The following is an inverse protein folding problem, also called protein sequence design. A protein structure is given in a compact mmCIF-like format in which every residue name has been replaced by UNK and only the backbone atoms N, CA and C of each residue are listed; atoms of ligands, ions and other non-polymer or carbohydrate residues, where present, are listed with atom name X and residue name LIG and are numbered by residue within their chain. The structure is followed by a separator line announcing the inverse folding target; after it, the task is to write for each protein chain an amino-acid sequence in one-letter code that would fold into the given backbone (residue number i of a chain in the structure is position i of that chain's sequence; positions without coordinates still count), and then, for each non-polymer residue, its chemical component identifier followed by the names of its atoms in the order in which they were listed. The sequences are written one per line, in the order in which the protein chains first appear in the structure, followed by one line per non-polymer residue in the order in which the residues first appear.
data_IF_385117798359
#
_entry.id   IF_385117798359
#
_cell.length_a   1.000
_cell.length_b   1.000
_cell.length_c   1.000
_cell.angle_alpha   90.00
_cell.angle_beta   90.00
_cell.angle_gamma   90.00
#
_symmetry.space_group_name_H-M   'P 1'
#
loop_
_entity.id
_entity.type
_entity.pdbx_description
1 polymer ?
#
# COMPACT_ATOMS: atom_id res chain seq x y z
N UNK A 1 29.68 41.97 0.95
CA UNK A 1 30.44 40.72 0.71
C UNK A 1 29.81 40.39 2.36
N UNK A 2 29.70 38.84 2.57
CA UNK A 2 29.64 37.90 3.62
C UNK A 2 28.21 38.07 4.13
N UNK A 3 27.56 36.95 4.18
CA UNK A 3 26.89 35.50 4.14
C UNK A 3 26.50 35.57 5.71
N UNK A 4 25.62 34.19 5.74
CA UNK A 4 25.07 33.13 6.51
C UNK A 4 23.73 34.04 7.17
N UNK A 5 22.42 33.75 7.11
CA UNK A 5 21.77 32.69 6.59
C UNK A 5 21.61 31.98 7.86
N UNK A 6 20.75 30.88 7.98
CA UNK A 6 20.23 29.97 8.46
C UNK A 6 20.01 29.71 10.26
N UNK A 7 18.76 29.77 10.79
CA UNK A 7 18.90 28.80 11.89
C UNK A 7 17.28 28.89 11.98
N UNK A 8 16.56 28.38 11.12
CA UNK A 8 14.89 28.41 11.37
C UNK A 8 14.86 26.97 12.13
N UNK A 9 14.59 26.92 13.33
CA UNK A 9 14.57 25.93 14.19
C UNK A 9 12.78 25.59 14.20
N UNK A 10 12.63 25.03 12.58
CA UNK A 10 11.02 24.32 12.51
C UNK A 10 10.80 23.00 13.40
N UNK A 11 10.10 23.18 14.22
CA UNK A 11 9.17 22.02 15.13
C UNK A 11 9.31 21.08 14.27
N UNK A 12 9.70 19.66 14.74
CA UNK A 12 9.22 18.52 14.26
C UNK A 12 8.03 18.31 13.94
N UNK A 13 6.93 18.52 12.90
CA UNK A 13 5.81 18.56 13.13
C UNK A 13 5.34 16.87 12.94
N UNK A 14 5.16 16.41 13.50
CA UNK A 14 4.99 14.44 13.49
C UNK A 14 3.51 14.39 12.72
N UNK A 15 3.78 13.38 12.01
CA UNK A 15 2.98 13.27 11.03
C UNK A 15 1.50 12.40 11.70
N UNK A 16 0.59 12.55 12.16
CA UNK A 16 -0.84 11.72 12.59
C UNK A 16 -1.25 10.90 12.00
N UNK A 17 -1.90 9.81 12.28
CA UNK A 17 -2.09 8.83 11.38
C UNK A 17 -2.70 9.06 9.85
N UNK A 18 -3.54 10.25 10.24
CA UNK A 18 -4.33 10.74 8.47
C UNK A 18 -3.63 11.53 7.86
N UNK A 19 -2.62 11.65 7.87
CA UNK A 19 -1.81 12.47 7.14
C UNK A 19 0.11 11.43 6.18
N UNK A 20 -0.57 10.05 6.73
CA UNK A 20 0.52 9.07 6.08
C UNK A 20 -0.46 8.78 4.68
N UNK A 21 -1.96 8.76 4.27
CA UNK A 21 -2.84 8.78 3.66
C UNK A 21 -2.64 9.97 2.44
N UNK A 22 -2.02 11.38 3.24
CA UNK A 22 -1.98 12.56 2.66
C UNK A 22 -0.36 12.52 1.99
N UNK A 23 0.37 11.82 2.19
CA UNK A 23 2.02 12.38 1.63
C UNK A 23 1.71 12.39 0.41
N UNK A 24 2.52 13.34 0.05
CA UNK A 24 2.51 14.20 -1.12
C UNK A 24 3.30 12.75 -2.03
N UNK A 25 2.49 13.33 -3.59
CA UNK A 25 2.87 12.48 -4.62
C UNK A 25 4.87 11.89 -4.40
N UNK A 26 6.03 12.76 -4.08
CA UNK A 26 6.79 12.78 -4.11
C UNK A 26 7.31 11.41 -3.37
N UNK A 27 6.55 11.91 -1.65
CA UNK A 27 6.92 10.48 -0.79
C UNK A 27 6.47 9.41 -0.91
N UNK A 28 5.53 9.59 -1.98
CA UNK A 28 4.62 8.16 -1.76
C UNK A 28 5.81 6.80 -2.70
N UNK A 29 6.82 6.99 -3.14
CA UNK A 29 8.22 5.76 -3.71
C UNK A 29 8.72 5.16 -2.11
N UNK A 30 9.20 6.38 -1.25
CA UNK A 30 9.78 6.36 -0.82
C UNK A 30 8.83 4.93 0.47
N UNK A 31 7.63 5.49 0.28
CA UNK A 31 6.51 5.07 1.65
C UNK A 31 6.53 2.88 0.71
N UNK A 32 6.49 3.01 -0.34
CA UNK A 32 5.85 1.88 -0.71
C UNK A 32 7.69 1.13 -0.45
N UNK A 33 8.47 1.74 -1.06
CA UNK A 33 9.63 1.13 -0.52
C UNK A 33 9.98 0.20 0.98
N UNK A 34 9.68 1.14 1.41
CA UNK A 34 9.49 0.77 3.37
C UNK A 34 9.00 -0.44 3.54
N UNK A 35 7.42 -0.38 2.51
CA UNK A 35 6.43 -0.96 2.99
C UNK A 35 6.99 -2.70 2.25
N UNK A 36 7.62 -2.73 1.17
CA UNK A 36 7.82 -3.88 0.65
C UNK A 36 9.10 -4.39 1.25
N UNK A 37 9.54 -3.75 1.81
CA UNK A 37 11.31 -4.04 3.26
C UNK A 37 10.30 -4.46 4.06
N UNK A 38 9.48 -4.08 4.43
CA UNK A 38 8.61 -4.85 5.75
C UNK A 38 8.06 -5.61 5.59
N UNK A 39 7.50 -6.47 4.66
CA UNK A 39 6.17 -7.25 4.32
C UNK A 39 7.36 -8.42 3.87
N UNK A 40 9.21 -8.01 3.14
CA UNK A 40 10.01 -8.83 2.69
C UNK A 40 10.34 -9.46 4.04
N UNK A 41 10.16 -9.10 5.44
CA UNK A 41 10.74 -9.40 6.51
C UNK A 41 12.50 -9.59 5.96
N UNK A 42 13.20 -8.72 5.88
CA UNK A 42 14.35 -8.83 5.45
C UNK A 42 15.64 -7.94 6.35
N UNK A 43 14.52 -6.87 6.51
CA UNK A 43 15.14 -5.65 7.72
C UNK A 43 14.06 -5.63 8.99
N UNK A 44 15.06 -5.37 10.00
CA UNK A 44 14.40 -4.46 11.39
C UNK A 44 13.67 -3.46 11.09
N UNK A 45 12.71 -3.42 11.15
CA UNK A 45 11.54 -2.58 11.10
C UNK A 45 12.17 -0.88 11.98
N UNK A 46 13.06 -1.17 12.53
CA UNK A 46 13.65 0.07 13.35
C UNK A 46 14.44 1.28 11.68
N UNK A 47 15.23 -0.09 11.30
CA UNK A 47 16.15 0.47 10.01
C UNK A 47 15.16 1.03 9.06
N UNK A 48 13.94 0.37 8.73
CA UNK A 48 12.67 0.65 7.44
C UNK A 48 12.49 2.28 7.77
N UNK A 49 12.51 2.24 9.20
CA UNK A 49 12.30 3.54 9.36
C UNK A 49 13.02 4.36 9.43
N UNK A 50 14.15 4.17 9.65
CA UNK A 50 15.29 5.37 9.52
C UNK A 50 15.68 5.76 8.10
N UNK A 51 15.31 4.47 7.27
CA UNK A 51 15.36 5.01 6.39
C UNK A 51 14.82 5.60 5.63
N UNK A 52 13.10 5.32 5.67
CA UNK A 52 12.11 5.93 5.41
C UNK A 52 11.92 7.75 5.72
N UNK A 53 12.67 7.78 7.11
CA UNK A 53 12.29 9.27 7.35
C UNK A 53 13.56 10.01 7.38
N UNK A 54 14.99 9.18 6.82
CA UNK A 54 15.88 10.16 5.89
C UNK A 54 15.38 10.79 4.18
N UNK A 55 15.11 9.32 3.29
CA UNK A 55 14.45 9.75 2.09
C UNK A 55 12.95 11.37 2.49
N UNK A 56 12.14 11.00 3.54
CA UNK A 56 11.76 11.87 3.92
C UNK A 56 12.49 13.36 4.03
N UNK A 57 13.01 13.20 4.95
CA UNK A 57 14.08 14.49 5.00
C UNK A 57 14.76 15.19 4.11
N UNK A 58 14.94 13.88 2.72
CA UNK A 58 16.01 14.53 1.71
C UNK A 58 14.50 15.48 0.94
N UNK A 59 13.05 14.94 1.28
CA UNK A 59 12.07 15.79 -0.27
C UNK A 59 11.38 16.97 1.15
N UNK A 60 12.43 17.26 1.97
CA UNK A 60 11.60 18.23 2.99
C UNK A 60 10.28 17.57 3.66
N UNK A 61 9.63 16.33 3.61
CA UNK A 61 8.97 15.71 4.01
C UNK A 61 8.86 15.53 5.78
N UNK A 62 7.68 15.77 6.51
CA UNK A 62 8.08 15.70 8.09
C UNK A 62 7.80 13.76 7.99
N UNK A 63 8.97 13.56 8.84
CA UNK A 63 9.09 12.56 9.67
C UNK A 63 7.82 11.66 9.90
N UNK A 64 7.68 10.67 9.48
CA UNK A 64 6.85 9.28 9.83
C UNK A 64 6.97 8.38 11.35
N UNK A 65 6.03 8.99 12.22
CA UNK A 65 6.26 7.89 13.29
C UNK A 65 6.14 6.35 13.89
N UNK A 66 7.11 5.53 14.31
CA UNK A 66 6.65 4.41 14.08
C UNK A 66 5.47 3.85 14.30
N UNK A 67 4.90 4.18 14.94
CA UNK A 67 3.35 3.65 15.38
C UNK A 67 2.36 4.37 14.34
N UNK A 68 2.85 5.25 13.46
CA UNK A 68 2.06 5.91 12.07
C UNK A 68 1.99 4.78 10.93
N UNK A 69 3.73 4.77 10.76
CA UNK A 69 3.94 3.36 9.93
C UNK A 69 3.21 2.22 9.99
N UNK A 70 3.19 1.49 11.60
CA UNK A 70 2.87 0.26 11.72
C UNK A 70 0.98 0.29 11.47
N UNK A 71 0.40 1.40 11.85
CA UNK A 71 -1.24 1.10 11.72
C UNK A 71 -1.30 1.41 9.98
N UNK A 72 -0.30 2.26 9.26
CA UNK A 72 -0.97 2.24 8.05
C UNK A 72 -0.59 1.08 7.15
N UNK A 73 0.82 0.32 7.84
CA UNK A 73 0.93 -1.17 7.13
C UNK A 73 -0.01 -1.92 6.85
N UNK A 74 -0.51 -2.14 8.34
CA UNK A 74 -1.56 -2.93 9.00
C UNK A 74 -3.05 -2.67 7.47
N UNK A 75 -3.32 -1.40 7.25
CA UNK A 75 -4.61 -0.73 6.87
C UNK A 75 -4.18 -1.27 5.39
N UNK A 76 -3.01 -1.08 4.91
CA UNK A 76 -2.60 -1.38 2.87
C UNK A 76 -2.76 -3.06 2.96
N UNK A 77 -2.46 -3.89 4.22
CA UNK A 77 -2.75 -4.96 4.13
C UNK A 77 -3.63 -5.91 4.19
N UNK A 78 -4.81 -4.94 4.95
CA UNK A 78 -6.44 -5.20 5.19
C UNK A 78 -7.00 -4.90 4.16
N UNK A 79 -6.24 -4.03 3.17
CA UNK A 79 -7.11 -3.65 2.11
C UNK A 79 -7.98 -2.36 2.19
N UNK A 80 -8.13 -1.71 3.38
CA UNK A 80 -8.83 -0.22 3.77
C UNK A 80 -8.28 0.49 3.12
N UNK A 81 -6.83 0.95 2.43
CA UNK A 81 -5.96 1.96 2.14
C UNK A 81 -5.80 1.12 0.71
N UNK A 82 -4.97 1.89 -0.46
CA UNK A 82 -4.77 1.66 -1.51
C UNK A 82 -2.88 1.60 -1.51
N UNK A 83 -2.29 0.90 -1.84
CA UNK A 83 -1.02 0.81 -2.02
C UNK A 83 -0.13 1.83 -2.18
N UNK A 84 0.30 3.07 -2.16
CA UNK A 84 0.81 4.02 -2.98
C UNK A 84 1.45 3.03 -4.40
N UNK A 85 1.55 3.94 -5.19
CA UNK A 85 1.82 3.23 -6.47
C UNK A 85 1.47 1.84 -7.59
N UNK A 86 0.36 0.94 -6.20
CA UNK A 86 -0.78 0.51 -7.31
C UNK A 86 -1.99 1.72 -7.56
N UNK A 87 -1.41 2.10 -8.89
CA UNK A 87 -3.01 2.28 -9.44
C UNK A 87 -3.48 1.12 -10.17
N UNK A 88 -4.59 0.94 -8.97
CA UNK A 88 -4.96 -0.37 -9.31
C UNK A 88 -5.71 -0.85 -9.97
N UNK A 89 -4.99 -2.08 -11.49
CA UNK A 89 -5.74 -2.51 -12.52
C UNK A 89 -7.05 -3.38 -12.10
N UNK A 90 -8.32 -3.06 -11.88
CA UNK A 90 -9.17 -3.52 -11.46
C UNK A 90 -9.45 -3.17 -9.58
N UNK A 91 -9.76 -2.45 -9.55
CA UNK A 91 -11.24 -2.56 -8.27
C UNK A 91 -11.91 -3.44 -9.02
N UNK A 92 -12.12 -4.92 -8.97
CA UNK A 92 -13.02 -5.65 -9.06
C UNK A 92 -14.23 -5.11 -9.18
N UNK A 93 -14.67 -4.42 -9.33
CA UNK A 93 -16.16 -3.41 -8.75
C UNK A 93 -16.88 -4.97 -8.29
N UNK A 94 -17.93 -4.55 -7.44
CA UNK A 94 -18.88 -5.48 -6.80
C UNK A 94 -19.16 -6.32 -7.83
N UNK A 95 -19.72 -5.57 -9.17
CA UNK A 95 -20.31 -6.47 -10.88
C UNK A 95 -19.13 -7.24 -10.94
N UNK A 96 -18.22 -7.37 -11.06
CA UNK A 96 -17.12 -8.58 -11.80
C UNK A 96 -16.63 -9.54 -10.86
N UNK A 97 -16.92 -8.83 -9.29
CA UNK A 97 -17.02 -10.09 -8.15
C UNK A 97 -17.92 -11.19 -8.10
N UNK A 98 -19.17 -10.56 -8.94
CA UNK A 98 -20.39 -11.28 -8.64
C UNK A 98 -20.58 -11.89 -10.47
N UNK A 99 -19.52 -11.21 -11.19
CA UNK A 99 -19.43 -11.91 -12.74
C UNK A 99 -18.87 -13.39 -12.74
N UNK A 100 -17.39 -13.49 -12.04
CA UNK A 100 -16.57 -14.26 -11.60
C UNK A 100 -17.46 -15.68 -10.86
N UNK A 101 -17.99 -15.40 -9.58
CA UNK A 101 -18.48 -16.45 -9.06
C UNK A 101 -19.76 -16.74 -9.57
N UNK A 102 -20.59 -16.05 -11.09
CA UNK A 102 -21.05 -16.41 -11.61
C UNK A 102 -21.02 -17.79 -12.94
N UNK A 103 -19.74 -16.96 -13.24
CA UNK A 103 -19.19 -18.00 -13.92
C UNK A 103 -18.72 -19.35 -13.54
N UNK A 104 -18.20 -19.48 -12.25
CA UNK A 104 -17.55 -20.80 -11.41
C UNK A 104 -18.92 -21.55 -11.75
N UNK A 105 -20.07 -21.09 -11.53
CA UNK A 105 -21.56 -21.77 -11.13
C UNK A 105 -21.75 -22.56 -12.41
N UNK A 106 -21.76 -21.30 -13.72
CA UNK A 106 -21.68 -21.98 -14.98
C UNK A 106 -20.80 -23.21 -15.46
N UNK A 107 -19.65 -22.66 -15.30
CA UNK A 107 -18.33 -23.85 -15.79
C UNK A 107 -18.98 -25.18 -14.93
N UNK A 108 -19.63 -25.46 -13.36
CA UNK A 108 -19.50 -26.50 -13.02
C UNK A 108 -21.15 -27.14 -13.32
N UNK A 109 -21.97 -26.16 -13.79
CA UNK A 109 -23.22 -26.80 -14.18
C UNK A 109 -23.14 -27.57 -15.75
N UNK A 110 -22.29 -26.75 -16.53
CA UNK A 110 -21.86 -27.41 -17.71
C UNK A 110 -21.37 -28.81 -18.15
N UNK A 111 -19.86 -28.55 -16.85
CA UNK A 111 -19.13 -29.63 -16.65
C UNK A 111 -20.21 -31.03 -16.54
N UNK A 112 -21.25 -30.52 -15.61
CA UNK A 112 -22.09 -31.59 -14.77
C UNK A 112 -23.31 -32.16 -15.93
N UNK A 113 -23.50 -31.34 -16.70
CA UNK A 113 -24.61 -31.92 -18.20
C UNK A 113 -23.92 -32.26 -18.99
N UNK A 114 -22.25 -31.86 -19.64
CA UNK A 114 -21.54 -32.40 -20.35
C UNK A 114 -21.13 -34.01 -20.02
N UNK A 115 -20.73 -34.45 -18.88
CA UNK A 115 -20.38 -35.92 -17.88
C UNK A 115 -21.53 -36.72 -17.78
N UNK A 116 -22.83 -35.53 -18.01
CA UNK A 116 -24.45 -36.51 -18.18
C UNK A 116 -24.14 -37.26 -19.42
N UNK A 117 -24.45 -36.57 -20.97
CA UNK A 117 -24.09 -36.49 -22.15
C UNK A 117 -23.43 -37.97 -22.29
N UNK A 118 -22.03 -37.77 -22.24
CA UNK A 118 -21.20 -38.92 -22.24
C UNK A 118 -21.19 -40.24 -21.38
N UNK A 119 -21.84 -40.08 -20.41
CA UNK A 119 -22.28 -41.20 -19.48
C UNK A 119 -23.56 -41.83 -19.91
N UNK A 120 -24.39 -41.55 -21.03
CA UNK A 120 -25.12 -42.18 -21.50
C UNK A 120 -24.95 -43.34 -23.19
N UNK A 121 -23.37 -43.41 -23.49
CA UNK A 121 -23.21 -44.08 -24.62
C UNK A 121 -22.91 -45.60 -23.95
#
# INVERSE_FOLDING_TARGET
MDTADHTTHAGRRRVLLGALDLVPDEGRPALCQAFDALMARRTQQIHILAMLNKQFGDLDLPAVSRSAFSRWALRVRSGDVARPGEQKPGAASPAEQRSSTLRAIIAVALRSLADRIEGRS
#
